data_IF_874609292350
#
_entry.id   IF_874609292350
#
_cell.length_a   1.000
_cell.length_b   1.000
_cell.length_c   1.000
_cell.angle_alpha   90.00
_cell.angle_beta   90.00
_cell.angle_gamma   90.00
#
_symmetry.space_group_name_H-M   'P 1'
#
loop_
_entity.id
_entity.type
_entity.pdbx_description
1 polymer ?
#
# COMPACT_ATOMS: atom_id res chain seq x y z
N UNK A 1 -20.34 -13.24 11.84
CA UNK A 1 -19.57 -12.53 11.65
C UNK A 1 -19.47 -12.79 10.56
N UNK A 2 -18.98 -11.60 9.52
CA UNK A 2 -18.98 -11.05 8.05
C UNK A 2 -18.11 -12.08 7.85
N UNK A 3 -17.92 -12.96 6.28
CA UNK A 3 -16.87 -13.56 5.56
C UNK A 3 -16.09 -12.40 5.23
N UNK A 4 -16.28 -11.10 5.00
CA UNK A 4 -15.49 -10.09 4.43
C UNK A 4 -14.58 -9.69 5.69
N UNK A 5 -14.65 -9.70 7.02
CA UNK A 5 -14.16 -9.38 8.43
C UNK A 5 -13.04 -10.33 8.66
N UNK A 6 -13.48 -11.72 8.46
CA UNK A 6 -12.04 -12.84 8.55
C UNK A 6 -11.92 -12.96 7.40
N UNK A 7 -11.76 -12.56 6.13
CA UNK A 7 -10.77 -12.94 4.98
C UNK A 7 -10.05 -11.60 4.80
N UNK A 8 -10.07 -10.22 5.74
CA UNK A 8 -9.60 -9.19 5.64
C UNK A 8 -8.15 -9.51 6.79
N UNK A 9 -8.96 -10.17 7.80
CA UNK A 9 -8.42 -10.00 8.92
C UNK A 9 -7.70 -10.96 9.71
N UNK A 10 -7.85 -12.44 9.22
CA UNK A 10 -7.14 -13.13 9.60
C UNK A 10 -5.52 -13.80 9.07
N UNK A 11 -4.68 -12.89 10.24
CA UNK A 11 -3.50 -13.39 10.02
C UNK A 11 -2.73 -15.21 10.72
N UNK A 12 -3.66 -15.83 11.41
CA UNK A 12 -3.26 -17.15 11.90
C UNK A 12 -3.87 -18.20 10.80
N UNK A 13 -4.12 -17.88 9.66
CA UNK A 13 -3.93 -19.28 8.38
C UNK A 13 -4.20 -18.25 6.78
N UNK A 14 -2.88 -17.96 6.49
CA UNK A 14 -2.86 -18.09 4.77
C UNK A 14 -3.35 -16.71 4.65
N UNK A 15 -3.79 -15.49 5.30
CA UNK A 15 -4.56 -14.53 4.89
C UNK A 15 -5.04 -14.36 3.51
N UNK A 16 -5.02 -13.54 2.83
CA UNK A 16 -5.56 -13.10 0.96
C UNK A 16 -5.28 -14.70 0.22
N UNK A 17 -4.23 -15.06 0.38
CA UNK A 17 -3.78 -16.07 -0.25
C UNK A 17 -4.39 -17.23 -0.25
N UNK A 18 -5.48 -17.48 1.43
CA UNK A 18 -5.96 -18.86 1.23
C UNK A 18 -7.24 -18.89 0.33
N UNK A 19 -7.90 -17.54 0.07
CA UNK A 19 -8.99 -17.63 -0.66
C UNK A 19 -8.87 -16.54 -1.79
N UNK A 20 -8.77 -17.15 -2.75
CA UNK A 20 -8.28 -16.25 -3.78
C UNK A 20 -9.38 -16.23 -5.04
N UNK A 21 -10.50 -17.60 -4.59
CA UNK A 21 -12.32 -16.77 -5.46
C UNK A 21 -12.97 -15.88 -4.88
N UNK A 22 -12.63 -15.64 -3.39
CA UNK A 22 -13.85 -14.49 -2.87
C UNK A 22 -12.69 -13.76 -2.96
N UNK A 23 -11.69 -13.33 -3.03
CA UNK A 23 -10.89 -12.44 -3.36
C UNK A 23 -11.31 -11.42 -4.85
N UNK A 24 -11.29 -12.67 -5.33
CA UNK A 24 -11.61 -12.34 -7.24
C UNK A 24 -13.18 -11.38 -6.94
N UNK A 25 -14.28 -11.80 -6.18
CA UNK A 25 -15.47 -12.26 -6.26
C UNK A 25 -15.54 -10.10 -6.02
N UNK A 26 -15.25 -10.00 -5.06
CA UNK A 26 -14.96 -8.91 -4.27
C UNK A 26 -14.17 -7.50 -5.01
N UNK A 27 -13.23 -8.02 -6.03
CA UNK A 27 -12.61 -6.76 -7.02
C UNK A 27 -13.31 -6.87 -8.09
N UNK A 28 -14.22 -7.85 -8.28
CA UNK A 28 -15.10 -7.51 -9.60
C UNK A 28 -15.74 -6.72 -8.92
N UNK A 29 -16.24 -6.51 -7.62
CA UNK A 29 -17.64 -5.65 -7.68
C UNK A 29 -17.05 -4.19 -7.23
N UNK A 30 -15.83 -4.13 -6.92
CA UNK A 30 -15.00 -2.87 -6.99
C UNK A 30 -15.08 -2.62 -8.28
N UNK A 31 -14.53 -3.25 -8.88
CA UNK A 31 -14.12 -3.14 -10.67
C UNK A 31 -15.75 -2.41 -11.27
N UNK A 32 -16.52 -2.98 -10.94
CA UNK A 32 -17.76 -2.87 -11.70
C UNK A 32 -18.60 -1.92 -10.98
N UNK A 33 -18.37 -1.25 -9.77
CA UNK A 33 -18.93 -0.21 -8.99
C UNK A 33 -18.57 1.10 -9.93
N UNK A 34 -16.90 0.63 -10.11
CA UNK A 34 -16.21 2.08 -10.90
C UNK A 34 -16.19 1.75 -12.46
N UNK A 35 -16.92 0.69 -13.15
CA UNK A 35 -16.79 0.96 -14.53
C UNK A 35 -15.62 0.37 -15.34
N UNK A 36 -15.02 0.01 -14.56
CA UNK A 36 -13.46 -0.79 -14.81
C UNK A 36 -13.67 -1.90 -15.68
N UNK A 37 -12.56 -2.60 -16.65
CA UNK A 37 -12.42 -3.61 -16.83
C UNK A 37 -12.07 -4.48 -15.87
N UNK A 38 -12.50 -5.74 -16.11
CA UNK A 38 -12.68 -6.84 -15.15
C UNK A 38 -13.35 -7.25 -14.50
N UNK A 39 -14.34 -6.33 -14.78
CA UNK A 39 -15.14 -6.50 -13.76
C UNK A 39 -16.44 -7.57 -14.53
N UNK A 40 -16.42 -8.08 -16.08
CA UNK A 40 -17.54 -8.85 -16.12
C UNK A 40 -17.17 -10.20 -16.33
N UNK A 41 -17.76 -10.97 -15.97
CA UNK A 41 -17.94 -12.47 -15.55
C UNK A 41 -16.60 -13.13 -16.78
N UNK A 42 -16.30 -13.12 -17.57
CA UNK A 42 -15.72 -13.37 -19.01
C UNK A 42 -14.58 -12.75 -18.95
N UNK A 43 -13.99 -11.73 -18.36
CA UNK A 43 -12.78 -10.82 -18.18
C UNK A 43 -12.19 -11.88 -16.78
N UNK A 44 -10.93 -11.98 -17.34
CA UNK A 44 -10.32 -12.96 -16.45
C UNK A 44 -8.72 -11.68 -15.90
N UNK A 45 -9.02 -11.90 -14.53
CA UNK A 45 -8.13 -11.10 -13.15
C UNK A 45 -7.59 -11.93 -12.59
N UNK A 46 -6.50 -11.60 -12.52
CA UNK A 46 -5.24 -12.56 -11.52
C UNK A 46 -5.42 -12.52 -10.46
N UNK A 47 -4.92 -13.11 -9.32
CA UNK A 47 -5.43 -13.52 -8.03
C UNK A 47 -4.58 -11.73 -7.50
N UNK A 48 -3.65 -11.45 -7.76
CA UNK A 48 -2.77 -10.35 -7.70
C UNK A 48 -3.51 -9.20 -8.11
N UNK A 49 -3.86 -9.66 -9.38
CA UNK A 49 -4.51 -7.82 -9.70
C UNK A 49 -5.72 -8.01 -8.72
N UNK A 50 -6.51 -8.95 -8.10
CA UNK A 50 -7.73 -8.80 -7.49
C UNK A 50 -7.42 -7.98 -6.29
N UNK A 51 -6.25 -8.55 -5.51
CA UNK A 51 -5.78 -8.17 -4.29
C UNK A 51 -5.19 -6.64 -4.35
N UNK A 52 -4.60 -6.49 -5.88
CA UNK A 52 -4.45 -4.85 -5.99
C UNK A 52 -5.74 -3.97 -6.03
N UNK A 53 -6.89 -4.55 -6.25
CA UNK A 53 -7.75 -3.41 -6.54
C UNK A 53 -8.50 -2.85 -5.41
N UNK A 54 -8.50 -4.50 -4.56
CA UNK A 54 -9.12 -4.17 -2.82
C UNK A 54 -8.25 -3.08 -2.33
N UNK A 55 -7.00 -3.15 -2.23
CA UNK A 55 -6.17 -2.35 -1.78
C UNK A 55 -6.31 -0.88 -2.03
N UNK A 56 -6.05 -0.84 -3.47
CA UNK A 56 -6.52 0.66 -4.11
C UNK A 56 -7.87 1.01 -3.16
N UNK A 57 -8.75 0.49 -3.75
CA UNK A 57 -10.08 0.81 -2.91
C UNK A 57 -10.49 1.12 -1.24
N UNK A 58 -9.41 0.64 -0.89
CA UNK A 58 -9.26 0.44 1.26
C UNK A 58 -9.12 1.72 0.88
N UNK A 59 -7.34 1.91 0.25
CA UNK A 59 -6.76 3.15 0.23
C UNK A 59 -8.02 4.57 -0.32
N UNK A 60 -8.09 4.96 -1.24
CA UNK A 60 -9.48 5.92 -1.31
C UNK A 60 -10.49 6.14 -0.64
N UNK A 61 -11.00 4.94 -0.53
CA UNK A 61 -11.91 5.10 0.67
C UNK A 61 -11.53 5.80 1.86
N UNK A 62 -10.41 5.49 2.45
CA UNK A 62 -10.07 5.72 4.02
C UNK A 62 -9.15 7.37 3.59
N UNK A 63 -8.43 7.82 2.33
CA UNK A 63 -7.68 8.68 2.42
C UNK A 63 -7.96 9.78 1.57
N UNK A 64 -9.23 9.22 0.41
CA UNK A 64 -10.29 9.76 -0.34
C UNK A 64 -9.19 9.99 -1.73
N UNK A 65 -8.09 9.20 -1.90
CA UNK A 65 -6.95 8.95 -3.17
C UNK A 65 -6.06 7.66 -2.71
N UNK A 66 -4.94 8.21 -3.76
CA UNK A 66 -4.18 6.94 -3.38
C UNK A 66 -2.88 7.47 -2.04
N UNK A 67 -2.39 6.24 -1.83
CA UNK A 67 -1.04 6.71 -0.62
C UNK A 67 -0.34 7.81 -0.97
N UNK A 68 0.39 7.69 -2.49
CA UNK A 68 1.56 8.12 -2.95
C UNK A 68 0.80 9.73 -3.19
N UNK A 69 -0.68 10.24 -3.78
CA UNK A 69 -1.00 11.37 -3.76
C UNK A 69 -1.64 12.13 -2.59
N UNK A 70 -1.78 11.16 -1.73
CA UNK A 70 -2.27 11.65 -0.50
C UNK A 70 -0.64 12.31 0.44
N UNK A 71 0.34 11.52 0.28
CA UNK A 71 1.68 11.88 0.87
C UNK A 71 2.24 12.73 0.34
N UNK A 72 1.95 13.28 -1.00
CA UNK A 72 2.21 14.08 -2.03
C UNK A 72 1.62 15.69 -1.43
N UNK A 73 0.19 15.76 -1.22
CA UNK A 73 -0.47 17.02 -0.99
C UNK A 73 -0.38 16.74 0.89
N UNK A 74 -0.20 15.92 1.38
CA UNK A 74 0.40 16.66 3.08
C UNK A 74 1.62 17.07 2.81
N UNK A 75 2.93 16.35 1.76
CA UNK A 75 3.70 17.36 1.54
C UNK A 75 3.59 18.89 1.33
N UNK A 76 3.10 19.01 -0.29
CA UNK A 76 2.92 20.26 -0.50
C UNK A 76 2.14 21.26 0.47
N UNK A 77 1.14 20.79 1.28
CA UNK A 77 0.67 21.90 2.34
C UNK A 77 1.30 21.87 3.72
N UNK A 78 2.35 21.18 3.70
CA UNK A 78 3.43 21.42 4.97
C UNK A 78 4.83 22.75 4.93
N UNK A 79 4.48 23.21 5.86
CA UNK A 79 5.74 24.35 6.08
C UNK A 79 7.21 23.91 5.57
N UNK A 80 7.55 22.81 5.59
CA UNK A 80 8.84 22.25 5.26
C UNK A 80 8.79 21.01 4.98
N UNK A 81 8.43 20.85 3.35
CA UNK A 81 8.45 19.94 2.73
C UNK A 81 9.40 18.74 2.91
N UNK A 82 10.50 19.24 2.88
CA UNK A 82 12.06 18.50 2.63
C UNK A 82 12.29 17.84 4.05
N UNK A 83 11.94 18.46 4.84
CA UNK A 83 11.68 17.74 6.51
C UNK A 83 11.15 16.10 6.69
N UNK A 84 10.43 15.59 5.13
CA UNK A 84 9.57 14.32 5.00
C UNK A 84 10.68 13.46 4.29
N UNK A 85 10.79 12.25 5.58
CA UNK A 85 11.48 11.17 5.15
C UNK A 85 10.63 9.65 5.22
N UNK A 86 10.79 8.46 4.78
CA UNK A 86 10.37 7.55 5.05
C UNK A 86 9.25 7.12 6.22
N UNK A 87 10.21 7.48 7.40
CA UNK A 87 9.69 7.59 8.89
C UNK A 87 8.29 8.24 8.86
N UNK A 88 8.51 9.68 8.47
CA UNK A 88 7.37 10.17 7.96
C UNK A 88 6.02 9.55 7.34
N UNK A 89 6.29 8.80 6.75
CA UNK A 89 5.19 8.15 5.83
C UNK A 89 4.31 6.92 6.95
N UNK A 90 5.07 6.44 7.37
CA UNK A 90 4.64 5.65 8.47
C UNK A 90 3.93 6.26 9.60
N UNK A 91 4.54 7.48 9.52
CA UNK A 91 3.41 8.46 11.46
C UNK A 91 2.21 8.89 10.16
N UNK A 92 2.01 9.43 9.01
CA UNK A 92 1.22 10.07 8.47
C UNK A 92 -0.10 8.98 8.06
N UNK A 93 0.71 7.88 7.86
CA UNK A 93 -0.28 6.73 7.13
C UNK A 93 -0.81 5.63 8.87
N UNK A 94 -0.02 6.22 9.89
CA UNK A 94 -0.88 5.52 11.25
C UNK A 94 -2.22 5.54 11.06
N UNK A 95 -2.50 4.66 11.72
CA UNK A 95 -4.36 4.37 12.36
C UNK A 95 -4.77 5.36 12.99
N UNK A 96 -3.96 5.70 13.99
CA UNK A 96 -3.89 6.99 14.93
C UNK A 96 -4.09 8.63 14.50
N UNK A 97 -2.81 8.63 13.44
CA UNK A 97 -3.18 10.09 12.47
C UNK A 97 -4.36 10.07 11.67
N UNK A 98 -4.68 9.08 10.89
CA UNK A 98 -6.07 8.70 10.15
C UNK A 98 -7.00 9.59 11.09
N UNK A 99 -7.09 8.86 11.91
CA UNK A 99 -8.30 9.23 13.35
C UNK A 99 -8.03 10.08 13.73
N UNK A 100 -6.80 10.66 13.77
CA UNK A 100 -6.97 12.37 14.26
C UNK A 100 -7.67 13.40 13.44
N UNK A 101 -6.97 12.78 11.98
CA UNK A 101 -7.27 13.33 10.86
C UNK A 101 -8.16 13.67 10.50
N UNK A 102 -9.32 12.69 11.48
CA UNK A 102 -11.24 12.81 10.83
C UNK A 102 -11.09 11.60 9.68
N UNK A 103 -9.44 10.89 8.73
CA UNK A 103 -10.49 10.56 7.87
C UNK A 103 -10.83 8.89 8.53
N UNK A 104 -10.53 8.36 9.58
CA UNK A 104 -10.77 7.45 9.99
C UNK A 104 -11.95 7.21 11.18
N UNK A 105 -12.83 6.81 10.90
CA UNK A 105 -13.74 6.87 12.65
C UNK A 105 -13.49 5.16 13.47
N UNK A 106 -12.31 5.48 14.19
CA UNK A 106 -12.29 4.17 14.91
C UNK A 106 -12.98 3.65 15.63
N UNK A 107 -14.20 4.72 16.39
CA UNK A 107 -15.30 4.63 17.28
C UNK A 107 -16.20 3.58 16.94
N UNK A 108 -16.22 3.79 15.30
CA UNK A 108 -16.87 2.63 14.36
C UNK A 108 -16.65 1.50 14.42
N UNK A 109 -15.24 0.94 14.66
CA UNK A 109 -14.97 -0.32 14.26
C UNK A 109 -15.06 -0.70 16.04
N UNK A 110 -15.57 -2.24 16.18
CA UNK A 110 -15.48 -2.94 17.53
C UNK A 110 -14.05 -2.99 18.01
N UNK A 111 -13.74 -2.84 19.44
CA UNK A 111 -12.55 -2.67 20.12
C UNK A 111 -11.77 -4.14 19.49
N UNK A 112 -12.81 -5.33 19.37
CA UNK A 112 -11.79 -6.74 19.34
C UNK A 112 -11.50 -6.99 18.09
N UNK A 113 -11.80 -5.85 16.92
CA UNK A 113 -10.97 -5.85 15.73
C UNK A 113 -10.16 -5.37 15.23
N UNK A 114 -9.68 -4.15 16.16
CA UNK A 114 -8.32 -3.21 16.41
C UNK A 114 -7.44 -3.87 15.52
N UNK A 115 -7.08 -5.02 16.41
CA UNK A 115 -5.43 -5.65 16.19
C UNK A 115 -5.41 -5.86 14.41
N UNK A 116 -6.69 -6.76 14.08
CA UNK A 116 -6.64 -7.43 13.10
C UNK A 116 -6.50 -6.40 11.62
N UNK A 117 -7.69 -4.95 11.83
CA UNK A 117 -7.48 -4.01 11.10
C UNK A 117 -6.00 -3.32 11.11
N UNK A 118 -5.50 -3.21 12.28
CA UNK A 118 -3.92 -2.72 12.08
C UNK A 118 -3.09 -3.63 11.46
N UNK A 119 -3.48 -4.86 11.51
CA UNK A 119 -2.60 -5.44 10.69
C UNK A 119 -2.87 -6.14 9.11
N UNK A 120 -3.87 -5.69 8.75
CA UNK A 120 -4.31 -5.32 7.32
C UNK A 120 -4.05 -4.24 6.44
N UNK A 121 -4.02 -2.98 7.57
CA UNK A 121 -3.90 -1.53 6.77
C UNK A 121 -2.43 -1.88 7.21
N UNK A 122 -1.55 -2.40 7.82
CA UNK A 122 -0.06 -2.27 7.56
C UNK A 122 0.45 -3.12 6.77
N UNK A 123 -0.37 -4.50 6.67
CA UNK A 123 0.14 -5.14 5.11
C UNK A 123 -0.06 -4.63 3.82
N UNK A 124 -1.17 -3.90 3.66
CA UNK A 124 -1.74 -3.14 2.60
C UNK A 124 -0.74 -1.80 2.50
N UNK A 125 -0.18 -1.37 3.13
CA UNK A 125 1.06 -0.60 2.69
C UNK A 125 1.96 -1.26 2.85
N UNK A 126 2.85 -2.15 3.44
CA UNK A 126 3.70 -2.53 2.48
C UNK A 126 3.66 -3.47 1.29
N UNK A 127 2.45 -4.02 1.14
CA UNK A 127 2.46 -4.21 -0.35
C UNK A 127 2.78 -2.82 -1.68
N UNK A 128 1.55 -1.92 -1.06
CA UNK A 128 1.71 -0.26 -1.95
C UNK A 128 2.92 0.42 -2.13
N UNK A 129 3.57 0.08 -0.93
CA UNK A 129 4.45 0.94 -0.59
C UNK A 129 5.76 0.29 -0.15
N UNK A 130 6.53 -0.28 -1.13
CA UNK A 130 7.30 -1.78 -0.65
C UNK A 130 8.81 -1.12 -0.10
N UNK A 131 9.25 0.34 0.43
CA UNK A 131 10.10 0.63 0.63
C UNK A 131 10.11 0.94 2.22
N UNK A 132 8.88 0.52 3.00
CA UNK A 132 8.45 0.73 4.41
C UNK A 132 8.91 -1.10 4.70
N UNK A 133 9.52 -1.93 4.16
CA UNK A 133 9.67 -3.30 4.47
C UNK A 133 11.30 -3.01 5.15
N UNK A 134 11.98 -1.95 4.80
CA UNK A 134 13.31 -1.59 5.08
C UNK A 134 13.25 -0.99 6.86
N UNK A 135 13.94 -1.52 7.74
CA UNK A 135 13.52 -1.16 9.20
C UNK A 135 14.67 -0.52 9.57
N UNK A 136 15.50 -0.54 8.23
CA UNK A 136 17.03 0.14 8.78
C UNK A 136 16.95 1.59 8.94
N UNK A 137 18.08 2.07 9.61
CA UNK A 137 17.95 3.24 10.23
C UNK A 137 18.24 4.42 9.00
N UNK A 138 18.95 4.16 8.57
CA UNK A 138 19.29 4.83 7.10
C UNK A 138 18.20 5.03 5.79
N UNK A 139 17.38 4.12 5.99
CA UNK A 139 16.01 3.87 5.17
C UNK A 139 15.37 4.88 5.92
N UNK A 140 14.69 5.00 6.92
CA UNK A 140 13.43 5.44 7.81
C UNK A 140 14.22 7.19 7.48
N UNK A 141 15.40 7.63 7.89
CA UNK A 141 15.95 8.99 7.78
C UNK A 141 16.67 9.39 6.37
N UNK A 142 16.00 8.58 4.72
CA UNK A 142 16.10 8.86 3.85
C UNK A 142 15.25 10.12 3.68
N UNK A 143 15.26 11.18 2.85
CA UNK A 143 14.18 12.15 2.90
C UNK A 143 13.55 11.84 1.21
N UNK A 144 12.18 11.90 1.47
CA UNK A 144 11.47 11.53 0.36
C UNK A 144 11.54 12.46 -0.96
N UNK A 145 12.27 13.78 -1.10
CA UNK A 145 12.75 14.54 -2.01
C UNK A 145 14.37 13.75 -2.71
N UNK A 146 15.12 12.92 -2.32
CA UNK A 146 16.15 12.28 -2.51
C UNK A 146 16.17 11.65 -3.98
N UNK A 147 16.76 11.63 -4.58
CA UNK A 147 17.14 10.55 -5.65
C UNK A 147 17.03 9.18 -5.53
N UNK A 148 18.30 8.92 -4.00
CA UNK A 148 17.87 7.74 -3.82
C UNK A 148 16.85 7.05 -2.84
N UNK A 149 15.81 8.14 -2.83
CA UNK A 149 14.60 7.14 -2.25
C UNK A 149 13.51 7.15 -3.71
N UNK A 150 13.61 7.89 -4.67
CA UNK A 150 13.20 7.90 -5.65
C UNK A 150 13.29 6.37 -6.26
N UNK A 151 14.94 6.01 -6.66
CA UNK A 151 15.89 4.73 -7.22
C UNK A 151 15.32 3.81 -6.02
N UNK A 152 15.29 3.83 -4.90
CA UNK A 152 14.48 2.51 -3.88
C UNK A 152 13.36 2.42 -4.13
N UNK A 153 12.67 3.38 -4.04
CA UNK A 153 11.04 2.69 -4.37
C UNK A 153 10.65 2.38 -5.71
N UNK A 154 11.39 3.01 -6.66
CA UNK A 154 11.11 2.69 -8.31
C UNK A 154 11.98 0.97 -8.29
N UNK A 155 12.66 0.66 -7.64
CA UNK A 155 13.67 -0.60 -7.67
C UNK A 155 12.60 -1.72 -6.53
N UNK A 156 12.18 -1.01 -5.61
CA UNK A 156 11.36 -2.36 -5.12
C UNK A 156 10.00 -2.92 -5.61
N UNK A 157 9.49 -1.15 -6.37
CA UNK A 157 8.46 -1.76 -7.10
C UNK A 157 8.38 -2.30 -8.46
N UNK A 158 9.79 -2.08 -8.91
CA UNK A 158 9.90 -2.99 -10.36
C UNK A 158 10.21 -4.81 -9.52
N UNK A 159 11.15 -5.11 -8.77
CA UNK A 159 11.28 -6.44 -8.30
C UNK A 159 10.08 -6.96 -7.58
N UNK A 160 8.99 -6.59 -7.01
CA UNK A 160 7.74 -6.90 -6.12
C UNK A 160 7.06 -7.16 -7.67
N UNK A 161 7.20 -6.87 -8.70
CA UNK A 161 6.30 -6.84 -9.68
C UNK A 161 6.70 -8.22 -11.11
N UNK A 162 8.04 -8.91 -10.36
CA UNK A 162 8.27 -9.67 -10.88
C UNK A 162 8.63 -11.29 -9.50
N UNK A 163 7.99 -10.77 -8.20
CA UNK A 163 7.32 -11.53 -7.33
C UNK A 163 8.84 -12.34 -6.69
N UNK A 164 10.36 -11.37 -6.90
CA UNK A 164 10.88 -11.60 -6.19
C UNK A 164 11.07 -10.87 -4.87
N UNK A 165 10.44 -11.81 -3.84
CA UNK A 165 9.93 -11.35 -2.68
C UNK A 165 11.33 -10.86 -1.53
N UNK A 166 12.87 -11.53 -2.13
CA UNK A 166 13.49 -11.69 -1.21
C UNK A 166 14.73 -10.82 -1.77
N UNK A 167 14.91 -9.53 -1.85
CA UNK A 167 15.97 -8.47 -1.94
C UNK A 167 15.92 -7.69 -1.71
N UNK A 168 17.78 -7.69 -1.00
CA UNK A 168 18.31 -6.19 -0.50
C UNK A 168 17.74 -5.10 -0.86
N UNK A 169 18.09 -3.97 0.00
CA UNK A 169 17.90 -2.69 -0.31
C UNK A 169 18.88 -2.31 -1.48
N UNK A 170 20.50 -2.54 -1.26
CA UNK A 170 21.38 -2.46 -2.10
C UNK A 170 20.99 -2.86 -3.85
N UNK A 171 20.26 -4.14 -4.01
CA UNK A 171 19.93 -4.51 -5.51
C UNK A 171 18.31 -3.92 -5.43
N UNK A 172 17.52 -3.12 -4.90
CA UNK A 172 16.70 -2.63 -5.28
C UNK A 172 17.20 -0.91 -5.71
N UNK A 173 18.23 -0.81 -4.96
CA UNK A 173 18.73 0.89 -5.27
C UNK A 173 19.26 0.76 -6.75
N UNK A 174 20.18 -0.18 -7.31
CA UNK A 174 20.84 -0.45 -7.99
C UNK A 174 19.67 -0.85 -9.30
N UNK A 175 18.73 -1.43 -9.17
CA UNK A 175 17.80 -1.53 -10.38
C UNK A 175 17.49 -0.48 -10.74
N UNK A 176 16.25 -0.09 -9.46
CA UNK A 176 15.68 1.55 -9.39
C UNK A 176 16.86 2.61 -10.05
N UNK A 177 17.77 3.08 -9.72
CA UNK A 177 19.00 3.94 -10.52
C UNK A 177 18.95 3.40 -11.96
N UNK A 178 19.12 2.34 -12.23
CA UNK A 178 19.22 2.13 -13.94
C UNK A 178 17.96 1.96 -14.69
N UNK A 179 16.10 1.94 -13.87
CA UNK A 179 15.25 2.46 -14.54
C UNK A 179 15.19 4.23 -14.75
N UNK A 180 14.89 4.95 -13.12
CA UNK A 180 15.38 6.02 -12.87
C UNK A 180 16.19 6.70 -14.32
N UNK A 181 17.09 6.41 -14.32
CA UNK A 181 18.01 7.10 -15.10
C UNK A 181 17.77 7.08 -17.26
N UNK A 182 16.90 5.29 -17.32
CA UNK A 182 16.62 5.58 -18.61
C UNK A 182 14.91 6.64 -18.93
N UNK A 183 14.51 6.51 -17.51
CA UNK A 183 13.56 7.81 -17.90
C UNK A 183 13.16 9.27 -18.20
N UNK A 184 14.72 9.22 -18.55
CA UNK A 184 15.48 11.13 -18.72
C UNK A 184 16.37 10.96 -20.16
N UNK A 185 15.72 9.78 -21.20
CA UNK A 185 16.43 10.15 -21.89
C UNK A 185 14.73 9.63 -23.39
#
# INVERSE_FOLDING_TARGET
MSVVAGYLFDTERDGIAGHAKEVKILARQVLAAAGLYGAKKHEKISTQQAESVIRYWVFCNILGTSPEEYIARKMAGDAYPSYYTVSSIHHILSLQELHKSKLLQLHKIPNERWGDFNAMWFSFLLKEIPVLKFEEKAVRSMALGDYNFAALYTGCRFLDDFSLEAYTRKEAINIGKKIVAASHH
#
